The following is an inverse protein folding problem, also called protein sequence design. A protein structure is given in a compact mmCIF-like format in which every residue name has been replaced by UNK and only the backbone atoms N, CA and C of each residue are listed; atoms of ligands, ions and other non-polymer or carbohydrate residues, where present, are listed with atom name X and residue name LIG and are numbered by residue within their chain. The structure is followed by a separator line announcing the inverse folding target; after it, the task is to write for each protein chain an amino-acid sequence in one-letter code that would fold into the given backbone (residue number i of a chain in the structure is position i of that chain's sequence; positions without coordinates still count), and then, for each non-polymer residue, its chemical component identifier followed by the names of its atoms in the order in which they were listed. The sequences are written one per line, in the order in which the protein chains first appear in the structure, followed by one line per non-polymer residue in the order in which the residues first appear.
data_IF_837358000633
#
_entry.id   IF_837358000633
#
_cell.length_a   1.000
_cell.length_b   1.000
_cell.length_c   1.000
_cell.angle_alpha   90.00
_cell.angle_beta   90.00
_cell.angle_gamma   90.00
#
_symmetry.space_group_name_H-M   'P 1'
#
loop_
_entity.id
_entity.type
_entity.pdbx_description
1 polymer ?
#
# COMPACT_ATOMS: atom_id res chain seq x y z
N UNK A 1 0.20 16.56 -26.39
CA UNK A 1 0.50 15.61 -25.79
C UNK A 1 -0.77 15.46 -24.72
N UNK A 2 -1.87 14.95 -24.18
CA UNK A 2 -2.48 15.02 -23.66
C UNK A 2 -2.23 14.32 -22.21
N UNK A 3 -2.10 15.45 -20.96
CA UNK A 3 -1.80 14.79 -19.88
C UNK A 3 -2.51 13.98 -19.24
N UNK A 4 -1.79 12.82 -19.36
CA UNK A 4 -2.90 11.88 -18.57
C UNK A 4 -3.01 12.69 -17.45
N UNK A 5 -4.14 12.30 -16.71
CA UNK A 5 -4.67 12.77 -15.24
C UNK A 5 -3.53 11.67 -14.64
N UNK A 6 -3.51 12.07 -13.62
CA UNK A 6 -2.40 11.25 -12.37
C UNK A 6 -3.63 10.82 -11.67
N UNK A 7 -4.12 9.34 -11.69
CA UNK A 7 -4.94 8.86 -10.83
C UNK A 7 -4.73 8.74 -8.96
N UNK A 8 -5.41 9.81 -8.43
CA UNK A 8 -4.99 9.70 -6.73
C UNK A 8 -5.84 8.54 -6.58
N UNK A 9 -5.97 7.51 -5.80
CA UNK A 9 -6.55 6.90 -4.40
C UNK A 9 -6.39 7.02 -3.47
N UNK A 10 -7.40 7.97 -2.78
CA UNK A 10 -7.22 8.18 -1.46
C UNK A 10 -7.90 7.21 -0.25
N UNK A 11 -6.59 6.44 0.60
CA UNK A 11 -7.74 5.31 1.05
C UNK A 11 -7.83 5.83 2.79
N UNK A 12 -9.13 5.96 3.03
CA UNK A 12 -9.34 6.08 4.38
C UNK A 12 -9.00 5.18 5.26
N UNK A 13 -8.22 5.53 6.50
CA UNK A 13 -7.82 4.30 7.29
C UNK A 13 -8.25 5.07 8.67
N UNK A 14 -8.20 4.12 9.61
CA UNK A 14 -8.84 4.76 10.80
C UNK A 14 -7.87 5.07 11.82
N UNK A 15 -8.48 5.74 12.77
CA UNK A 15 -7.39 6.98 13.82
C UNK A 15 -6.16 5.93 14.74
N UNK A 16 -6.53 4.41 14.39
CA UNK A 16 -5.27 4.01 15.51
C UNK A 16 -4.20 3.38 14.05
N UNK A 17 -4.28 4.20 12.91
CA UNK A 17 -3.60 3.24 11.83
C UNK A 17 -2.04 4.14 12.08
N UNK A 18 -1.15 3.47 12.14
CA UNK A 18 0.29 4.11 12.22
C UNK A 18 1.22 3.64 11.75
N UNK A 19 2.39 4.65 10.95
CA UNK A 19 3.31 4.11 10.30
C UNK A 19 4.80 4.36 11.01
N UNK A 20 5.51 3.16 11.20
CA UNK A 20 7.03 2.86 12.08
C UNK A 20 7.82 2.83 10.78
N UNK A 21 9.21 3.50 11.08
CA UNK A 21 9.50 3.97 12.59
C UNK A 21 8.55 5.35 12.90
N UNK A 22 8.51 6.32 12.16
CA UNK A 22 7.80 7.38 12.59
C UNK A 22 6.85 7.52 13.57
N UNK A 23 6.11 6.42 13.82
CA UNK A 23 5.27 6.48 15.18
C UNK A 23 3.99 7.61 14.63
N UNK A 24 3.70 7.92 14.00
CA UNK A 24 2.61 8.68 13.21
C UNK A 24 1.65 8.58 12.82
N UNK A 25 0.31 8.55 13.32
CA UNK A 25 -0.79 8.26 12.69
C UNK A 25 -1.38 8.98 11.36
N UNK A 26 -2.06 8.55 10.56
CA UNK A 26 -1.86 8.61 9.50
C UNK A 26 -3.66 9.14 8.92
N UNK A 27 -3.55 10.00 8.23
CA UNK A 27 -5.17 10.29 8.08
C UNK A 27 -5.83 9.20 7.28
N UNK A 28 -4.77 9.06 6.14
CA UNK A 28 -5.20 8.37 4.72
C UNK A 28 -4.14 7.97 4.25
N UNK A 29 -4.08 6.68 3.48
CA UNK A 29 -2.93 6.48 2.44
C UNK A 29 -3.33 7.00 0.82
N UNK A 30 -2.28 7.95 0.15
CA UNK A 30 -2.20 8.05 -0.81
C UNK A 30 -1.51 6.75 -1.95
N UNK A 31 -2.83 6.18 -2.85
CA UNK A 31 -2.16 5.22 -3.89
C UNK A 31 -1.78 5.76 -5.27
N UNK A 32 -0.87 5.93 -6.09
CA UNK A 32 -0.35 6.61 -6.79
C UNK A 32 0.31 5.94 -8.10
N UNK A 33 -0.40 5.64 -9.66
CA UNK A 33 0.33 5.53 -10.66
C UNK A 33 1.80 5.86 -10.75
N UNK A 34 3.09 5.31 -10.87
CA UNK A 34 4.37 5.67 -10.97
C UNK A 34 4.66 4.83 -11.92
N UNK A 35 5.46 5.40 -13.15
CA UNK A 35 6.32 5.20 -14.10
C UNK A 35 5.41 4.92 -15.58
N UNK A 36 5.81 4.35 -16.20
CA UNK A 36 4.51 4.06 -17.58
C UNK A 36 4.03 2.82 -18.13
N UNK A 37 3.26 3.09 -19.20
CA UNK A 37 2.61 1.66 -19.26
C UNK A 37 3.18 0.56 -19.46
N UNK A 38 4.36 0.06 -19.63
CA UNK A 38 5.37 -1.01 -19.47
C UNK A 38 6.07 -1.40 -18.20
N UNK A 39 5.96 -0.53 -17.45
CA UNK A 39 7.05 -0.72 -16.15
C UNK A 39 6.09 0.27 -15.23
N UNK A 40 4.83 -0.62 -14.96
CA UNK A 40 4.10 0.49 -14.34
C UNK A 40 4.31 -0.10 -12.81
N UNK A 41 4.45 0.73 -11.90
CA UNK A 41 4.31 0.43 -10.24
C UNK A 41 2.88 1.61 -9.49
N UNK A 42 2.86 0.92 -8.45
CA UNK A 42 2.10 1.28 -7.05
C UNK A 42 2.61 1.93 -6.19
N UNK A 43 2.39 3.28 -6.18
CA UNK A 43 3.32 3.93 -4.85
C UNK A 43 2.61 3.98 -3.80
N UNK A 44 2.69 4.19 -2.84
CA UNK A 44 2.03 4.00 -1.55
C UNK A 44 2.50 5.42 -0.53
N UNK A 45 1.97 6.45 -0.24
CA UNK A 45 2.35 7.47 0.53
C UNK A 45 1.42 7.51 1.87
N UNK A 46 2.24 7.49 2.73
CA UNK A 46 1.33 7.75 4.37
C UNK A 46 1.27 9.34 4.29
N UNK A 47 -0.25 10.10 4.12
CA UNK A 47 -0.74 11.05 4.31
C UNK A 47 -1.06 11.69 6.00
N UNK A 48 -0.37 12.35 6.72
CA UNK A 48 -0.18 12.33 8.12
C UNK A 48 -1.41 13.39 8.72
N UNK A 49 -1.88 12.73 9.58
CA UNK A 49 -2.74 14.24 10.59
C UNK A 49 -2.10 15.28 10.98
N UNK A 50 -0.80 15.46 11.12
CA UNK A 50 -0.27 17.06 11.22
C UNK A 50 1.04 17.04 10.33
N UNK A 51 1.20 18.17 9.76
CA UNK A 51 2.40 18.23 8.96
C UNK A 51 4.04 18.63 9.13
N UNK A 52 4.14 17.56 10.46
CA UNK A 52 5.59 17.76 11.62
C UNK A 52 6.71 16.84 11.35
N UNK A 53 5.96 16.10 9.93
CA UNK A 53 6.90 15.02 9.56
C UNK A 53 8.26 15.66 8.44
N UNK A 54 9.74 15.35 8.80
CA UNK A 54 10.52 15.88 7.92
C UNK A 54 11.23 14.28 7.08
N UNK A 55 10.62 13.58 7.38
CA UNK A 55 11.09 12.03 6.61
C UNK A 55 10.00 11.85 5.34
N UNK A 56 9.92 10.87 4.05
CA UNK A 56 9.61 11.08 3.18
C UNK A 56 8.02 10.38 3.96
N UNK A 57 6.88 10.45 3.02
CA UNK A 57 5.87 10.28 3.32
C UNK A 57 5.95 8.46 2.85
N UNK A 58 6.69 7.66 1.72
CA UNK A 58 6.69 6.79 1.37
C UNK A 58 6.81 5.72 1.88
N UNK A 59 5.97 4.81 1.44
CA UNK A 59 5.70 3.64 2.41
C UNK A 59 6.29 2.07 1.68
N UNK A 60 6.05 2.10 0.54
CA UNK A 60 6.51 1.46 -0.50
C UNK A 60 5.94 1.95 -1.64
N UNK A 61 7.01 1.30 -2.77
CA UNK A 61 6.70 1.22 -4.35
C UNK A 61 6.98 -0.13 -4.80
N UNK A 62 5.41 -0.74 -5.46
CA UNK A 62 5.59 -1.49 -5.68
C UNK A 62 5.35 -2.10 -6.85
N UNK A 63 6.20 -2.85 -8.15
CA UNK A 63 6.04 -2.92 -9.35
C UNK A 63 3.90 -3.50 -9.74
N UNK A 64 3.73 -3.82 -10.72
CA UNK A 64 2.13 -4.04 -10.98
C UNK A 64 1.94 -5.59 -10.35
N UNK A 65 3.10 -6.78 -10.52
CA UNK A 65 2.77 -7.77 -10.08
C UNK A 65 2.61 -7.99 -8.49
N UNK A 66 3.46 -7.49 -7.85
CA UNK A 66 4.26 -7.38 -6.69
C UNK A 66 2.42 -6.29 -6.31
N UNK A 67 2.14 -5.57 -6.58
CA UNK A 67 0.85 -4.93 -5.68
C UNK A 67 -0.51 -5.55 -5.99
N UNK A 68 -0.61 -6.42 -7.50
CA UNK A 68 -1.61 -7.50 -7.16
C UNK A 68 -1.77 -8.83 -6.20
N UNK A 69 -0.18 -9.57 -5.69
CA UNK A 69 0.01 -10.15 -5.10
C UNK A 69 -0.05 -9.52 -3.45
N UNK A 70 0.31 -8.20 -3.90
CA UNK A 70 0.06 -8.15 -2.05
C UNK A 70 -1.18 -7.57 -1.94
N UNK A 71 -1.68 -7.29 -2.82
CA UNK A 71 -4.33 -7.07 -2.70
C UNK A 71 -4.25 -8.23 -2.13
N UNK A 72 -3.78 -9.20 -2.54
CA UNK A 72 -4.39 -10.75 -2.90
C UNK A 72 -3.94 -11.11 -1.40
N UNK A 73 -2.83 -11.21 -0.96
CA UNK A 73 -2.27 -11.61 0.37
C UNK A 73 -3.10 -10.62 1.75
N UNK A 74 -3.24 -9.47 1.68
CA UNK A 74 -4.49 -9.12 2.40
C UNK A 74 -5.65 -9.81 2.14
N UNK A 75 -6.35 -9.83 1.58
CA UNK A 75 -7.45 -10.58 1.60
C UNK A 75 -7.32 -12.14 2.13
N UNK A 76 -6.63 -12.27 1.48
CA UNK A 76 -6.35 -14.13 2.33
C UNK A 76 -5.66 -13.91 3.78
N UNK A 77 -5.28 -13.05 4.08
CA UNK A 77 -4.79 -13.03 5.68
C UNK A 77 -5.91 -12.54 6.25
N UNK A 78 -6.92 -11.94 5.67
CA UNK A 78 -8.19 -10.97 6.34
C UNK A 78 -9.36 -12.24 6.27
N UNK A 79 -9.22 -12.80 5.65
CA UNK A 79 -10.43 -13.74 5.20
C UNK A 79 -10.22 -15.70 5.91
N UNK A 80 -8.69 -15.37 6.20
CA UNK A 80 -8.36 -17.11 6.82
C UNK A 80 -7.69 -16.32 8.34
N UNK A 81 -7.90 -14.85 9.24
CA UNK A 81 -7.27 -14.58 10.25
C UNK A 81 -5.99 -14.99 10.22
N UNK A 82 -5.15 -14.80 9.69
CA UNK A 82 -3.38 -15.64 9.70
C UNK A 82 -2.57 -14.63 9.33
N UNK A 83 -1.50 -14.61 9.39
CA UNK A 83 -0.36 -13.74 8.48
C UNK A 83 0.04 -14.53 7.65
N UNK A 84 0.18 -13.56 6.66
CA UNK A 84 0.97 -14.26 5.15
C UNK A 84 1.91 -13.24 4.76
N UNK A 85 2.74 -14.32 4.28
CA UNK A 85 4.16 -13.69 3.82
C UNK A 85 4.04 -13.11 1.94
N UNK A 86 4.43 -12.20 1.17
CA UNK A 86 4.27 -12.18 0.31
C UNK A 86 5.83 -12.01 -0.15
N UNK A 87 6.05 -12.81 -1.25
CA UNK A 87 7.11 -13.46 -1.75
C UNK A 87 7.56 -12.14 -2.65
N UNK A 88 7.54 -10.82 -3.32
CA UNK A 88 8.12 -9.81 -4.39
C UNK A 88 9.62 -10.36 -4.20
N UNK A 89 9.71 -9.94 -5.64
CA UNK A 89 11.35 -10.06 -6.39
C UNK A 89 11.65 -9.44 -5.66
N UNK A 90 11.14 -7.84 -5.75
CA UNK A 90 12.05 -6.20 -5.23
C UNK A 90 11.34 -5.92 -3.65
N UNK A 91 10.61 -6.16 -3.29
CA UNK A 91 9.99 -5.82 -1.85
C UNK A 91 9.62 -7.01 -0.68
N UNK A 92 10.51 -6.92 0.42
CA UNK A 92 9.96 -8.03 1.40
C UNK A 92 8.39 -7.48 1.72
N UNK A 93 7.77 -8.32 1.47
CA UNK A 93 6.39 -7.76 1.84
C UNK A 93 5.93 -8.69 2.94
N UNK A 94 5.01 -8.66 4.28
CA UNK A 94 4.70 -9.27 5.20
C UNK A 94 3.09 -8.37 5.51
N UNK A 95 2.30 -9.44 5.42
CA UNK A 95 0.61 -9.36 6.49
C UNK A 95 0.76 -10.37 7.10
N UNK A 96 1.34 -9.49 8.66
CA UNK A 96 1.06 -9.88 10.13
C UNK A 96 -0.59 -9.91 10.68
N UNK A 97 -1.05 -10.79 11.03
CA UNK A 97 -2.30 -10.81 11.54
C UNK A 97 -2.01 -10.62 13.26
N UNK A 98 -2.82 -9.50 13.73
CA UNK A 98 -3.00 -9.53 15.01
C UNK A 98 -4.17 -9.42 15.49
N UNK A 99 -4.46 -9.48 16.83
CA UNK A 99 -6.26 -9.74 17.42
C UNK A 99 -7.08 -8.11 17.29
N UNK A 100 -6.00 -7.20 17.24
CA UNK A 100 -6.40 -5.63 17.04
C UNK A 100 -5.84 -5.44 15.86
N UNK A 101 -5.96 -5.75 14.70
CA UNK A 101 -5.75 -5.20 12.94
C UNK A 101 -4.51 -5.81 12.45
N UNK A 102 -3.74 -5.04 11.72
CA UNK A 102 -2.84 -6.21 10.86
C UNK A 102 -1.33 -5.16 10.89
N UNK A 103 -0.49 -5.81 10.76
CA UNK A 103 0.35 -5.12 10.42
C UNK A 103 1.48 -5.48 9.31
N UNK A 104 1.38 -4.67 8.47
CA UNK A 104 1.88 -4.21 7.18
C UNK A 104 3.95 -4.03 7.29
N UNK A 105 4.60 -5.10 7.01
CA UNK A 105 5.62 -4.79 6.75
C UNK A 105 6.20 -4.46 5.24
N UNK A 106 7.36 -3.62 5.35
CA UNK A 106 7.78 -3.41 3.73
C UNK A 106 8.93 -2.92 4.07
N UNK A 107 10.54 -4.01 3.33
CA UNK A 107 11.69 -4.12 3.56
C UNK A 107 12.10 -5.11 4.73
N UNK A 108 13.54 -4.19 5.36
CA UNK A 108 14.42 -5.40 6.27
C UNK A 108 15.15 -4.08 6.71
N UNK A 109 15.50 -4.40 7.95
CA UNK A 109 16.63 -3.57 8.61
C UNK A 109 16.70 -2.11 8.92
N UNK A 110 17.15 -1.33 8.26
CA UNK A 110 17.05 0.38 8.34
C UNK A 110 16.39 0.83 7.09
N UNK A 111 15.56 0.04 6.69
CA UNK A 111 14.72 0.54 5.56
C UNK A 111 13.54 0.20 5.59
N UNK A 112 13.21 -0.91 7.07
CA UNK A 112 11.78 -1.14 7.16
C UNK A 112 11.09 -0.10 7.37
N UNK A 113 9.89 -0.57 6.56
CA UNK A 113 8.67 0.19 6.99
C UNK A 113 7.54 -0.78 7.62
N UNK A 114 7.17 -0.33 8.46
CA UNK A 114 5.69 -1.17 9.07
C UNK A 114 4.44 -0.02 9.03
N UNK A 115 3.02 -0.92 8.60
CA UNK A 115 2.25 -0.28 8.62
C UNK A 115 0.83 -0.59 9.89
N UNK A 116 0.60 -0.60 10.89
CA UNK A 116 -0.19 -0.64 12.10
C UNK A 116 -1.51 -0.41 11.03
N UNK A 117 -2.52 -1.00 10.96
CA UNK A 117 -3.77 -0.76 10.04
C UNK A 117 -5.08 -1.69 10.91
N UNK A 118 -5.96 -1.25 10.58
CA UNK A 118 -7.07 -1.95 11.49
C UNK A 118 -8.12 -3.17 10.27
N UNK A 119 -8.90 -3.90 10.43
CA UNK A 119 -9.11 -4.55 9.72
C UNK A 119 -10.16 -3.57 8.63
N UNK A 120 -11.23 -3.25 8.87
CA UNK A 120 -11.77 -2.40 7.79
C UNK A 120 -10.81 -1.38 6.89
N UNK A 121 -10.01 -0.78 7.38
CA UNK A 121 -8.69 -0.03 6.68
C UNK A 121 -8.08 -0.74 5.40
N UNK A 122 -7.67 -2.11 6.31
CA UNK A 122 -6.64 -3.18 5.24
C UNK A 122 -7.69 -3.46 4.07
N UNK A 123 -8.77 -4.09 4.24
CA UNK A 123 -9.95 -3.93 2.80
C UNK A 123 -9.64 -2.81 2.24
N UNK A 124 -10.23 -1.50 2.68
CA UNK A 124 -10.20 -0.83 1.54
C UNK A 124 -8.84 -0.40 1.47
N UNK A 125 -7.62 -1.00 1.44
CA UNK A 125 -6.36 -0.80 0.88
C UNK A 125 -6.08 -1.57 -0.20
N UNK A 126 -6.22 -2.56 0.00
CA UNK A 126 -6.69 -4.07 -1.02
C UNK A 126 -7.22 -3.64 -2.10
N UNK A 127 -8.26 -2.77 -2.02
CA UNK A 127 -9.09 -2.95 -3.11
C UNK A 127 -8.41 -1.72 -3.98
N UNK A 128 -8.17 -0.67 -3.03
CA UNK A 128 -7.34 0.59 -3.51
C UNK A 128 -6.29 0.29 -4.52
N UNK A 129 -5.48 -0.56 -4.28
CA UNK A 129 -4.37 -1.39 -4.89
C UNK A 129 -5.18 -2.11 -5.65
N UNK A 130 -6.09 -3.13 -6.09
CA UNK A 130 -6.46 -3.70 -7.04
C UNK A 130 -6.65 -2.51 -8.42
N UNK A 131 -7.78 -1.51 -7.92
CA UNK A 131 -8.20 -0.47 -8.45
C UNK A 131 -7.16 0.39 -9.88
N UNK A 132 -5.68 0.62 -9.35
CA UNK A 132 -4.23 0.98 -9.35
C UNK A 132 -4.06 0.10 -10.92
N UNK A 133 -3.82 -1.49 -9.79
CA UNK A 133 -3.36 -2.42 -11.02
C UNK A 133 -4.10 -2.56 -12.35
N UNK A 134 -5.22 -2.60 -11.96
CA UNK A 134 -6.72 -2.99 -13.15
C UNK A 134 -6.08 -1.71 -14.15
N UNK A 135 -6.04 -0.28 -13.73
CA UNK A 135 -5.47 0.61 -14.48
C UNK A 135 -4.28 0.24 -14.88
N UNK A 136 -3.12 -0.26 -14.57
CA UNK A 136 -1.90 -0.24 -14.73
C UNK A 136 -2.09 -1.47 -15.91
N UNK A 137 -2.99 -2.49 -16.02
CA UNK A 137 -2.80 -3.65 -16.99
C UNK A 137 -3.87 -3.44 -18.29
N UNK A 138 -4.41 -2.07 -18.28
CA UNK A 138 -5.06 -2.02 -19.10
C UNK A 138 -4.40 -1.64 -20.28
N UNK A 139 -4.87 -2.32 -21.66
CA UNK A 139 -3.81 -2.03 -22.49
C UNK A 139 -5.25 -0.63 -23.37
N UNK A 140 -4.05 -0.22 -24.07
CA UNK A 140 -4.68 1.05 -25.03
C UNK A 140 -5.98 0.89 -25.88
N UNK A 141 -6.96 1.61 -25.10
CA UNK A 141 -8.08 1.21 -26.12
C UNK A 141 -8.02 1.54 -27.70
N UNK A 142 -7.77 0.29 -28.82
CA UNK A 142 -8.17 -0.17 -30.21
C UNK A 142 -8.63 0.65 -30.83
#
# INVERSE_FOLDING_TARGET
MSAKSRLVINVEVDDRTVLFPDGKFLSHIALTEEGSAQDGAVRMEGVFLFNESRLAPEIATLPEEDARELARSILDAVFQGRTQHVLSETAKVAVVFNPNGFVLRFGEGDALRELFIGSPAIIRLAQGILRLVDRLSAQPAH
#
